data_IF_267743883797
#
_entry.id   IF_267743883797
#
_cell.length_a   1.000
_cell.length_b   1.000
_cell.length_c   1.000
_cell.angle_alpha   90.00
_cell.angle_beta   90.00
_cell.angle_gamma   90.00
#
_symmetry.space_group_name_H-M   'P 1'
#
loop_
_entity.id
_entity.type
_entity.pdbx_description
1 polymer ?
#
# COMPACT_ATOMS: atom_id res chain seq x y z
N UNK A 1 16.45 -24.70 14.02
CA UNK A 1 16.68 -23.98 12.66
C UNK A 1 15.03 -23.98 12.07
N UNK A 2 14.17 -23.28 12.56
CA UNK A 2 12.61 -22.42 12.66
C UNK A 2 12.51 -22.32 11.18
N UNK A 3 11.37 -23.06 10.80
CA UNK A 3 10.89 -22.60 9.64
C UNK A 3 10.73 -20.52 9.54
N UNK A 4 10.43 -20.04 10.72
CA UNK A 4 10.81 -18.50 10.82
C UNK A 4 12.34 -18.48 9.79
N UNK A 5 12.87 -18.72 10.07
CA UNK A 5 14.25 -18.51 9.60
C UNK A 5 15.05 -18.50 8.10
N UNK A 6 13.49 -19.07 7.17
CA UNK A 6 13.71 -19.37 5.91
C UNK A 6 12.82 -18.12 5.52
N UNK A 7 12.15 -17.01 6.20
CA UNK A 7 11.81 -15.83 5.80
C UNK A 7 13.10 -15.16 5.24
N UNK A 8 13.00 -14.51 4.28
CA UNK A 8 14.24 -13.73 3.37
C UNK A 8 14.04 -12.43 4.39
N UNK A 9 15.31 -12.09 4.76
CA UNK A 9 15.68 -10.59 5.43
C UNK A 9 14.99 -9.69 4.52
N UNK A 10 14.94 -10.17 3.23
CA UNK A 10 14.34 -9.05 2.09
C UNK A 10 12.69 -8.40 2.60
N UNK A 11 11.98 -8.80 3.72
CA UNK A 11 10.67 -8.08 4.07
C UNK A 11 10.43 -6.88 4.64
N UNK A 12 11.66 -6.87 5.90
CA UNK A 12 11.77 -5.61 6.37
C UNK A 12 11.91 -4.21 5.63
N UNK A 13 13.15 -4.20 4.71
CA UNK A 13 13.27 -2.91 4.15
C UNK A 13 12.46 -2.87 3.17
N UNK A 14 11.84 -3.67 2.58
CA UNK A 14 11.21 -3.37 1.55
C UNK A 14 9.97 -2.82 1.94
N UNK A 15 9.16 -3.45 2.99
CA UNK A 15 8.05 -2.71 4.05
C UNK A 15 8.47 -1.43 4.05
N UNK A 16 9.63 -0.99 4.98
CA UNK A 16 10.00 0.02 5.16
C UNK A 16 10.16 1.06 4.14
N UNK A 17 10.35 0.38 3.31
CA UNK A 17 10.69 1.36 1.55
C UNK A 17 9.33 2.07 1.13
N UNK A 18 8.38 0.75 1.11
CA UNK A 18 6.77 0.87 0.51
C UNK A 18 5.87 2.11 1.79
N UNK A 19 6.32 1.61 2.71
CA UNK A 19 5.65 2.66 3.96
C UNK A 19 6.15 4.29 3.42
N UNK A 20 7.39 4.25 3.19
CA UNK A 20 8.04 5.79 3.18
C UNK A 20 7.50 6.54 1.99
N UNK A 21 7.62 5.27 0.78
CA UNK A 21 6.77 5.93 -0.28
C UNK A 21 5.88 5.84 -0.09
N UNK A 22 4.54 5.29 0.67
CA UNK A 22 3.09 5.51 0.70
C UNK A 22 3.03 6.84 1.82
N UNK A 23 3.55 7.16 2.66
CA UNK A 23 4.35 8.43 3.14
C UNK A 23 3.89 9.50 2.47
N UNK A 24 5.11 9.26 1.92
CA UNK A 24 5.26 10.47 0.77
C UNK A 24 4.04 10.62 -0.20
N UNK A 25 3.89 9.43 -0.73
CA UNK A 25 1.98 9.76 -1.41
C UNK A 25 1.34 10.51 -0.18
N UNK A 26 1.13 10.73 0.34
CA UNK A 26 0.42 10.94 1.27
C UNK A 26 0.30 12.44 1.37
N UNK A 27 1.41 12.88 1.76
CA UNK A 27 2.61 14.10 1.34
C UNK A 27 1.78 15.25 0.30
N UNK A 28 2.32 14.32 -0.63
CA UNK A 28 1.71 14.83 -2.16
C UNK A 28 0.81 15.21 -2.16
N UNK A 29 -0.12 14.70 -1.60
CA UNK A 29 -1.69 14.77 -1.91
C UNK A 29 -2.11 15.52 -0.58
N UNK A 30 -1.01 16.45 -0.07
CA UNK A 30 -1.66 17.13 1.50
C UNK A 30 -2.73 16.50 2.43
N UNK A 31 -2.25 14.77 2.43
CA UNK A 31 -3.06 14.35 3.43
C UNK A 31 -1.74 14.07 4.06
N UNK A 32 -2.29 14.37 5.58
CA UNK A 32 -1.40 13.87 6.64
C UNK A 32 -1.50 12.23 7.55
N UNK A 33 -0.50 11.92 8.03
CA UNK A 33 -0.92 10.72 8.67
C UNK A 33 -1.99 10.27 9.58
N UNK A 34 -1.92 11.74 10.91
CA UNK A 34 -2.85 11.58 11.91
C UNK A 34 -4.43 12.06 11.07
N UNK A 35 -4.51 12.65 9.84
CA UNK A 35 -5.87 13.01 9.36
C UNK A 35 -6.62 11.43 8.58
N UNK A 36 -5.70 10.69 8.05
CA UNK A 36 -5.86 9.65 7.64
C UNK A 36 -6.47 8.48 8.87
N UNK A 37 -5.44 8.48 10.02
CA UNK A 37 -6.04 7.59 11.53
C UNK A 37 -6.92 8.10 11.96
N UNK A 38 -7.60 9.53 11.75
CA UNK A 38 -9.02 9.79 12.41
C UNK A 38 -9.90 8.89 11.32
N UNK A 39 -10.05 9.41 9.99
CA UNK A 39 -10.74 8.53 9.10
C UNK A 39 -10.76 6.99 9.40
N UNK A 40 -9.93 6.21 9.88
CA UNK A 40 -10.26 5.26 9.96
C UNK A 40 -11.06 4.59 10.81
N UNK A 41 -11.00 5.67 12.23
CA UNK A 41 -12.22 5.80 13.13
C UNK A 41 -14.08 5.60 13.08
N UNK A 42 -13.79 6.33 11.62
CA UNK A 42 -14.86 6.57 11.09
C UNK A 42 -16.13 5.75 10.71
N UNK A 43 -17.11 5.42 10.34
CA UNK A 43 -18.44 4.50 9.58
C UNK A 43 -17.69 4.57 8.32
N UNK A 44 -17.11 5.37 7.22
CA UNK A 44 -16.73 5.00 6.60
C UNK A 44 -15.40 4.51 6.16
N UNK A 45 -14.57 3.99 6.99
CA UNK A 45 -13.26 3.39 7.54
C UNK A 45 -12.80 2.99 5.93
N UNK A 46 -13.78 1.27 5.75
CA UNK A 46 -12.95 0.40 5.13
C UNK A 46 -13.45 1.18 3.75
N UNK A 47 -14.18 2.78 3.16
CA UNK A 47 -14.49 3.32 1.67
C UNK A 47 -12.92 3.99 1.78
N UNK A 48 -12.55 4.19 2.63
CA UNK A 48 -11.97 5.02 2.54
C UNK A 48 -10.02 4.43 2.48
N UNK A 49 -9.65 3.40 3.49
CA UNK A 49 -8.62 2.89 3.25
C UNK A 49 -8.89 2.33 1.28
N UNK A 50 -9.72 1.50 1.15
CA UNK A 50 -9.77 1.22 -0.27
C UNK A 50 -9.55 1.95 -1.59
N UNK A 51 -9.93 3.25 -0.90
CA UNK A 51 -10.01 4.31 -2.16
C UNK A 51 -8.23 4.86 -2.23
N UNK A 52 -7.84 4.97 -0.70
CA UNK A 52 -6.40 5.38 -0.50
C UNK A 52 -5.29 4.29 -0.98
N UNK A 53 -5.64 3.60 -0.59
CA UNK A 53 -4.47 2.03 -1.17
C UNK A 53 -4.95 2.25 -2.82
N UNK A 54 -6.32 2.13 -3.52
CA UNK A 54 -6.28 2.16 -4.62
C UNK A 54 -5.18 4.00 -5.70
N UNK A 55 -5.52 4.56 -4.72
CA UNK A 55 -4.77 6.15 -5.49
C UNK A 55 -3.12 5.33 -5.23
N UNK A 56 -2.72 4.65 -4.35
CA UNK A 56 -1.65 4.57 -4.06
C UNK A 56 -0.91 3.70 -5.16
N UNK A 57 -1.20 2.81 -5.53
CA UNK A 57 -1.40 1.99 -6.74
C UNK A 57 -1.38 2.48 -7.70
N UNK A 58 -2.00 3.31 -8.21
CA UNK A 58 -1.84 4.09 -9.31
C UNK A 58 -0.67 5.08 -9.62
N UNK A 59 -0.65 5.66 -8.30
CA UNK A 59 0.60 6.07 -8.58
C UNK A 59 2.00 5.51 -8.50
N UNK A 60 1.67 4.46 -8.26
CA UNK A 60 2.87 3.78 -8.11
C UNK A 60 3.57 3.11 -9.93
N UNK A 61 2.03 2.83 -10.26
CA UNK A 61 1.72 2.71 -11.82
C UNK A 61 2.12 3.51 -13.23
N UNK A 62 1.87 5.17 -12.32
CA UNK A 62 1.90 6.09 -13.25
C UNK A 62 2.50 7.56 -13.32
N UNK A 63 2.93 7.35 -11.80
CA UNK A 63 3.44 8.69 -11.26
C UNK A 63 5.11 8.25 -11.95
N UNK A 64 5.74 9.12 -12.74
CA UNK A 64 7.11 8.97 -13.34
C UNK A 64 8.07 8.89 -12.51
N UNK A 65 8.53 8.49 -12.08
CA UNK A 65 9.92 8.86 -11.15
C UNK A 65 11.26 9.69 -11.64
N UNK A 66 12.04 10.46 -10.92
CA UNK A 66 12.76 11.46 -10.75
C UNK A 66 13.29 11.77 -12.14
N UNK A 67 13.31 10.47 -13.28
CA UNK A 67 14.14 10.57 -14.31
C UNK A 67 13.05 10.64 -15.55
N UNK A 68 11.51 10.80 -14.82
CA UNK A 68 10.53 10.26 -16.29
C UNK A 68 10.10 9.00 -16.72
N UNK A 69 11.05 8.00 -15.61
CA UNK A 69 10.99 6.66 -15.80
C UNK A 69 9.29 5.89 -15.19
N UNK A 70 8.43 4.99 -15.38
CA UNK A 70 7.92 4.66 -14.75
C UNK A 70 8.12 2.99 -13.75
N UNK A 71 7.87 2.64 -12.60
CA UNK A 71 8.41 1.57 -12.13
C UNK A 71 8.29 0.58 -12.52
N UNK A 72 8.98 -0.38 -13.02
CA UNK A 72 8.65 -1.78 -13.17
C UNK A 72 7.68 -2.33 -12.71
N UNK A 73 7.04 -3.18 -13.40
CA UNK A 73 5.54 -4.07 -12.58
C UNK A 73 5.91 -4.95 -11.98
N UNK A 74 7.35 -5.38 -11.06
CA UNK A 74 7.54 -6.29 -9.92
C UNK A 74 7.87 -5.85 -8.63
N UNK A 75 8.08 -4.21 -9.09
CA UNK A 75 8.45 -3.06 -7.83
C UNK A 75 7.04 -2.67 -7.42
N UNK A 76 6.32 -2.01 -8.47
CA UNK A 76 4.74 -1.84 -8.67
C UNK A 76 4.10 -2.58 -7.31
N UNK A 77 3.76 -3.69 -8.08
CA UNK A 77 3.38 -5.23 -7.03
C UNK A 77 4.05 -5.53 -5.86
N UNK A 78 5.32 -4.90 -5.56
CA UNK A 78 6.02 -5.25 -4.22
C UNK A 78 5.75 -3.74 -3.02
N UNK A 79 5.71 -3.10 -3.73
CA UNK A 79 5.11 -1.98 -2.87
C UNK A 79 4.00 -1.62 -2.66
N UNK A 80 3.03 -1.88 -3.25
CA UNK A 80 1.41 -2.18 -3.29
C UNK A 80 1.44 -3.28 -2.36
N UNK A 81 1.87 -4.43 -2.29
CA UNK A 81 2.11 -5.13 -1.24
C UNK A 81 2.16 -4.85 -0.35
N UNK A 82 3.32 -4.82 0.10
CA UNK A 82 3.69 -4.12 1.17
C UNK A 82 3.07 -3.08 2.13
N UNK A 83 2.94 -1.97 1.07
CA UNK A 83 2.08 -0.86 1.48
C UNK A 83 0.41 -1.39 2.25
N UNK A 84 -0.22 -1.95 1.23
CA UNK A 84 -1.74 -2.77 1.52
C UNK A 84 -1.38 -3.68 2.98
N UNK A 85 -0.43 -4.45 3.10
CA UNK A 85 -0.38 -5.25 4.19
C UNK A 85 0.12 -4.21 5.46
N UNK A 86 1.38 -3.72 5.65
CA UNK A 86 1.36 -2.54 6.79
C UNK A 86 0.00 -1.65 7.35
N UNK A 87 -0.52 -1.39 5.88
CA UNK A 87 -2.13 -0.43 6.74
C UNK A 87 -2.88 -1.33 7.30
N UNK A 88 -3.41 -2.64 6.60
CA UNK A 88 -4.21 -3.67 7.59
C UNK A 88 -3.59 -3.75 8.76
N UNK A 89 -2.26 -3.89 8.64
CA UNK A 89 -1.37 -4.18 10.48
C UNK A 89 -1.62 -3.16 10.95
N UNK A 90 -2.00 -1.98 10.85
CA UNK A 90 -2.04 -0.61 11.79
C UNK A 90 -4.13 -0.42 11.48
N UNK A 91 -4.63 -1.31 11.41
CA UNK A 91 -5.79 -0.77 11.33
C UNK A 91 -6.26 -2.21 11.10
N UNK A 92 -6.57 -3.04 12.38
CA UNK A 92 -6.96 -4.89 11.81
C UNK A 92 -8.48 -4.70 11.79
N UNK A 93 -9.23 -4.37 12.38
CA UNK A 93 -10.35 -4.19 12.57
C UNK A 93 -10.73 -3.96 10.96
N UNK A 94 -10.57 -3.24 10.12
CA UNK A 94 -10.74 -3.00 8.46
C UNK A 94 -10.12 -4.06 7.65
N UNK A 95 -9.40 -5.49 8.39
CA UNK A 95 -9.18 -6.46 7.30
C UNK A 95 -9.59 -7.23 6.58
N UNK A 96 -11.17 -7.72 7.70
CA UNK A 96 -11.74 -8.43 7.24
C UNK A 96 -13.00 -7.78 6.47
N UNK A 97 -13.11 -6.99 6.16
CA UNK A 97 -13.78 -6.25 5.35
C UNK A 97 -13.17 -5.51 4.18
N UNK A 98 -11.92 -5.34 3.99
CA UNK A 98 -11.39 -4.78 2.60
C UNK A 98 -10.50 -5.34 1.94
N UNK A 99 -10.21 -6.62 3.01
CA UNK A 99 -9.30 -7.59 2.13
C UNK A 99 -9.42 -8.14 0.95
N UNK A 100 -10.63 -8.79 0.86
CA UNK A 100 -11.34 -9.10 -0.86
C UNK A 100 -11.63 -8.28 -1.56
N UNK A 101 -11.72 -7.08 -1.40
CA UNK A 101 -11.72 -5.96 -2.35
C UNK A 101 -10.55 -5.17 -2.72
N UNK A 102 -9.35 -4.98 -1.64
CA UNK A 102 -7.89 -5.01 -1.94
C UNK A 102 -7.56 -5.78 -3.18
N UNK A 103 -7.67 -6.89 -2.56
CA UNK A 103 -6.86 -8.16 -3.65
C UNK A 103 -7.45 -7.94 -5.09
N UNK A 104 -9.11 -7.94 -5.51
CA UNK A 104 -9.56 -7.86 -6.27
C UNK A 104 -8.87 -6.71 -7.38
N UNK A 105 -8.41 -5.23 -6.45
CA UNK A 105 -7.85 -3.72 -6.72
C UNK A 105 -6.37 -4.14 -7.32
N UNK A 106 -5.93 -4.97 -6.01
CA UNK A 106 -4.22 -5.78 -6.65
C UNK A 106 -3.94 -6.38 -8.02
N UNK A 107 -5.01 -7.67 -8.00
CA UNK A 107 -5.25 -8.31 -9.55
C UNK A 107 -5.15 -7.10 -10.71
N UNK A 108 -6.04 -5.96 -10.46
CA UNK A 108 -5.98 -5.54 -11.38
C UNK A 108 -5.32 -4.26 -11.82
N UNK A 109 -4.42 -4.04 -10.50
CA UNK A 109 -3.18 -3.13 -10.87
C UNK A 109 -2.05 -3.70 -11.41
N UNK A 110 -1.95 -5.40 -11.09
CA UNK A 110 -1.11 -6.04 -11.73
C UNK A 110 -1.38 -6.29 -13.06
N UNK A 111 -2.74 -6.15 -13.80
CA UNK A 111 -2.73 -6.37 -15.32
C UNK A 111 -2.35 -5.12 -15.67
N UNK A 112 -2.34 -3.83 -15.54
CA UNK A 112 -2.36 -2.55 -15.85
C UNK A 112 -0.86 -1.80 -15.51
N UNK A 113 -0.28 -2.52 -15.14
CA UNK A 113 1.21 -1.83 -14.81
C UNK A 113 1.97 -2.63 -15.33
#
# INVERSE_FOLDING_TARGET
MSLTDLAPTNTKRARENAVRSFKRFLSDEGITWEYLEVCMTRENAPLVLEAVVKKFGMSLAFKEGRKGQLLARHLVMQYYRQAKNWLLDQFPHLRSITDKALLKKGQMLERYS
#
